data_IF_724095526354
#
_entry.id   IF_724095526354
#
_cell.length_a   1.000
_cell.length_b   1.000
_cell.length_c   1.000
_cell.angle_alpha   90.00
_cell.angle_beta   90.00
_cell.angle_gamma   90.00
#
_symmetry.space_group_name_H-M   'P 1'
#
loop_
_entity.id
_entity.type
_entity.pdbx_description
1 polymer ?
#
# COMPACT_ATOMS: atom_id res chain seq x y z
N UNK A 1 65.56 3.66 20.49
CA UNK A 1 64.15 2.48 20.98
C UNK A 1 63.21 2.58 20.31
N UNK A 2 63.01 1.82 19.83
CA UNK A 2 61.68 1.46 18.62
C UNK A 2 60.34 1.26 19.66
N UNK A 3 59.76 2.62 18.98
CA UNK A 3 58.39 2.34 19.77
C UNK A 3 57.80 2.14 17.99
N UNK A 4 56.47 0.54 17.88
CA UNK A 4 56.32 0.14 17.77
C UNK A 4 54.85 0.90 16.35
N UNK A 5 54.96 1.50 15.74
CA UNK A 5 53.80 1.48 14.52
C UNK A 5 53.32 0.46 14.14
N UNK A 6 52.48 0.14 14.82
CA UNK A 6 51.22 -0.57 14.61
C UNK A 6 49.74 -0.19 14.43
N UNK A 7 49.88 0.72 14.16
CA UNK A 7 48.42 1.46 13.13
C UNK A 7 48.72 0.22 12.22
N UNK A 8 48.04 -0.78 11.96
CA UNK A 8 47.20 -1.65 10.60
C UNK A 8 46.33 -0.64 10.00
N UNK A 9 46.56 0.27 9.42
CA UNK A 9 45.45 0.44 8.58
C UNK A 9 44.91 -0.86 7.94
N UNK A 10 43.52 -1.13 7.72
CA UNK A 10 42.76 -1.69 7.39
C UNK A 10 43.17 -1.04 5.34
N UNK A 11 43.87 -1.99 5.12
CA UNK A 11 43.99 -1.25 3.76
C UNK A 11 42.79 -2.08 2.93
N UNK A 12 41.73 -1.07 2.60
CA UNK A 12 40.14 -1.32 1.80
C UNK A 12 41.35 -1.74 0.29
N UNK A 13 41.13 -2.80 0.58
CA UNK A 13 41.42 -3.74 -1.02
C UNK A 13 41.10 -2.82 -1.72
N UNK A 14 41.39 -2.26 -2.60
CA UNK A 14 40.95 -1.09 -3.43
C UNK A 14 40.99 -2.35 -4.86
N UNK A 15 41.58 -3.53 -4.94
CA UNK A 15 41.21 -4.70 -5.96
C UNK A 15 40.35 -5.44 -5.76
N UNK A 16 39.99 -6.17 -4.27
CA UNK A 16 38.40 -6.49 -4.21
C UNK A 16 37.64 -5.41 -4.85
N UNK A 17 37.12 -4.56 -4.69
CA UNK A 17 36.17 -3.44 -5.25
C UNK A 17 36.35 -3.57 -6.41
N UNK A 18 37.66 -3.59 -7.41
CA UNK A 18 37.97 -3.44 -8.85
C UNK A 18 37.52 -4.75 -9.46
N UNK A 19 37.74 -5.79 -8.50
CA UNK A 19 37.66 -7.33 -9.55
C UNK A 19 36.16 -7.59 -8.73
N UNK A 20 35.38 -6.52 -8.43
CA UNK A 20 33.74 -6.93 -8.38
C UNK A 20 33.07 -6.09 -9.44
N UNK A 21 33.44 -5.82 -10.41
CA UNK A 21 33.41 -5.23 -11.25
C UNK A 21 33.66 -6.11 -12.81
N UNK A 22 32.51 -6.58 -13.33
CA UNK A 22 32.61 -7.51 -14.62
C UNK A 22 33.80 -6.91 -15.44
N UNK A 23 34.93 -7.77 -15.70
CA UNK A 23 35.43 -6.97 -16.62
C UNK A 23 34.63 -7.33 -18.20
N UNK A 24 35.57 -6.13 -19.03
CA UNK A 24 34.93 -5.63 -20.49
C UNK A 24 34.27 -7.07 -21.06
N UNK A 25 34.99 -8.53 -21.07
CA UNK A 25 34.43 -9.89 -21.59
C UNK A 25 33.39 -10.06 -21.00
N UNK A 26 33.13 -9.78 -19.21
CA UNK A 26 32.18 -10.06 -18.97
C UNK A 26 30.77 -9.75 -19.58
N UNK A 27 31.34 -8.30 -19.45
CA UNK A 27 30.02 -7.21 -20.23
C UNK A 27 29.64 -7.63 -21.36
N UNK A 28 30.23 -7.92 -22.13
CA UNK A 28 30.23 -8.40 -23.81
C UNK A 28 29.25 -9.62 -23.31
N UNK A 29 30.12 -10.51 -22.88
CA UNK A 29 28.88 -11.87 -22.60
C UNK A 29 27.85 -11.30 -22.24
N UNK A 30 27.42 -10.36 -21.06
CA UNK A 30 26.01 -10.15 -20.18
C UNK A 30 25.18 -9.52 -21.88
N UNK A 31 25.87 -8.67 -22.18
CA UNK A 31 25.29 -7.84 -23.53
C UNK A 31 24.32 -9.05 -24.38
N UNK A 32 25.45 -10.04 -24.78
CA UNK A 32 25.27 -10.69 -25.86
C UNK A 32 24.10 -11.61 -25.39
N UNK A 33 24.26 -12.08 -23.81
CA UNK A 33 23.07 -13.03 -23.48
C UNK A 33 21.95 -12.08 -23.18
N UNK A 34 21.55 -10.96 -22.67
CA UNK A 34 20.52 -10.16 -22.87
C UNK A 34 20.19 -9.89 -24.54
N UNK A 35 21.05 -9.63 -25.43
CA UNK A 35 20.19 -9.84 -26.64
C UNK A 35 19.58 -10.94 -27.19
N UNK A 36 20.52 -12.13 -26.75
CA UNK A 36 19.86 -13.54 -27.23
C UNK A 36 18.53 -13.68 -26.62
N UNK A 37 17.71 -13.48 -25.16
CA UNK A 37 16.77 -13.04 -24.71
C UNK A 37 16.29 -12.53 -24.87
N UNK A 38 16.60 -11.29 -25.20
CA UNK A 38 15.08 -9.96 -26.03
C UNK A 38 14.95 -11.05 -27.82
N UNK A 39 15.66 -11.50 -28.32
CA UNK A 39 15.51 -12.52 -29.34
C UNK A 39 14.39 -13.18 -29.28
N UNK A 40 14.81 -14.36 -28.32
CA UNK A 40 13.82 -15.24 -27.66
C UNK A 40 12.48 -14.63 -27.27
N UNK A 41 12.08 -13.54 -26.72
CA UNK A 41 11.01 -12.81 -26.11
C UNK A 41 10.53 -12.44 -27.13
N UNK A 42 10.85 -11.99 -28.34
CA UNK A 42 10.28 -11.21 -29.34
C UNK A 42 9.35 -12.49 -30.41
N UNK A 43 10.72 -13.51 -30.33
CA UNK A 43 9.67 -14.94 -31.19
C UNK A 43 8.71 -15.25 -30.64
N UNK A 44 8.91 -15.38 -29.36
CA UNK A 44 7.68 -15.60 -27.93
C UNK A 44 6.60 -15.02 -28.47
N UNK A 45 6.53 -13.48 -27.88
CA UNK A 45 5.93 -12.72 -28.32
C UNK A 45 4.57 -12.95 -29.90
N UNK A 46 5.84 -13.17 -31.13
CA UNK A 46 5.42 -13.15 -32.33
C UNK A 46 4.54 -14.50 -32.11
N UNK A 47 4.56 -16.23 -31.81
CA UNK A 47 4.21 -16.90 -31.77
C UNK A 47 3.01 -16.83 -30.84
N UNK A 48 2.97 -16.29 -29.67
CA UNK A 48 1.58 -15.87 -28.85
C UNK A 48 0.44 -15.34 -29.41
N UNK A 49 1.07 -14.48 -30.13
CA UNK A 49 0.08 -13.46 -31.39
C UNK A 49 -0.18 -14.21 -32.43
N UNK A 50 0.25 -15.10 -32.89
CA UNK A 50 -0.36 -15.95 -34.14
C UNK A 50 -1.10 -17.43 -33.22
N UNK A 51 -0.98 -17.56 -31.74
CA UNK A 51 -2.15 -18.63 -31.71
C UNK A 51 -3.08 -17.64 -31.29
N UNK A 52 -3.30 -16.39 -30.91
CA UNK A 52 -4.37 -15.54 -30.41
C UNK A 52 -5.40 -15.43 -31.36
N UNK A 53 -4.56 -15.14 -32.74
CA UNK A 53 -4.73 -15.09 -34.18
C UNK A 53 -5.61 -15.92 -34.25
N UNK A 54 -4.93 -17.20 -34.48
CA UNK A 54 -5.86 -18.95 -34.54
C UNK A 54 -6.66 -18.68 -33.80
N UNK A 55 -7.27 -18.46 -32.54
CA UNK A 55 -8.24 -18.86 -31.87
C UNK A 55 -9.30 -17.67 -31.80
N UNK A 56 -8.89 -16.96 -32.11
CA UNK A 56 -9.95 -15.50 -31.96
C UNK A 56 -10.62 -16.10 -33.88
N UNK A 57 -10.02 -16.33 -34.95
CA UNK A 57 -11.01 -16.79 -35.97
C UNK A 57 -11.35 -17.74 -35.68
N UNK A 58 -11.41 -18.77 -34.78
CA UNK A 58 -11.94 -20.36 -34.78
C UNK A 58 -13.12 -19.96 -34.05
N UNK A 59 -12.95 -19.31 -32.57
CA UNK A 59 -14.37 -18.96 -31.59
C UNK A 59 -14.88 -17.68 -32.24
N UNK A 60 -14.34 -16.84 -32.92
CA UNK A 60 -15.68 -15.49 -33.52
C UNK A 60 -15.62 -15.65 -35.61
N UNK A 61 -16.45 -16.22 -35.53
CA UNK A 61 -16.15 -16.61 -37.34
C UNK A 61 -16.82 -15.13 -38.09
N UNK A 62 -17.44 -13.88 -37.23
CA UNK A 62 -17.31 -12.80 -37.72
C UNK A 62 -16.09 -11.90 -37.71
N UNK A 63 -15.22 -12.47 -37.07
CA UNK A 63 -14.10 -11.95 -37.14
C UNK A 63 -12.92 -12.39 -37.72
N UNK A 64 -12.38 -11.63 -39.07
CA UNK A 64 -11.07 -12.16 -39.58
C UNK A 64 -9.63 -11.22 -39.43
N UNK A 65 -9.21 -11.85 -38.63
CA UNK A 65 -7.59 -11.40 -38.17
C UNK A 65 -6.63 -11.98 -39.46
N UNK A 66 -6.05 -11.04 -40.29
CA UNK A 66 -5.05 -11.54 -41.12
C UNK A 66 -3.95 -11.24 -40.65
N UNK A 67 -3.54 -9.54 -40.35
CA UNK A 67 -2.29 -9.52 -39.71
C UNK A 67 -2.35 -9.44 -38.26
N UNK A 68 -0.84 -9.22 -37.56
CA UNK A 68 -0.59 -8.91 -36.16
C UNK A 68 -1.15 -7.64 -35.85
N UNK A 69 -1.02 -6.85 -36.77
CA UNK A 69 -1.52 -5.35 -36.85
C UNK A 69 -2.98 -5.35 -36.59
N UNK A 70 -3.96 -6.22 -37.01
CA UNK A 70 -5.39 -7.00 -36.65
C UNK A 70 -5.43 -7.54 -35.69
N UNK A 71 -4.69 -7.80 -34.93
CA UNK A 71 -5.01 -8.66 -33.86
C UNK A 71 -4.58 -7.91 -32.79
N UNK A 72 -3.84 -6.89 -32.91
CA UNK A 72 -3.27 -5.80 -31.98
C UNK A 72 -4.57 -4.17 -31.78
N UNK A 73 -4.81 -4.07 -33.14
CA UNK A 73 -6.48 -3.42 -33.41
C UNK A 73 -7.68 -3.69 -32.66
N UNK A 74 -7.54 -5.36 -33.09
CA UNK A 74 -8.87 -6.11 -32.22
C UNK A 74 -8.53 -6.14 -30.86
N UNK A 75 -7.37 -6.04 -30.33
CA UNK A 75 -7.07 -6.20 -29.00
C UNK A 75 -7.62 -4.75 -28.45
N UNK A 76 -7.23 -3.75 -29.13
CA UNK A 76 -7.49 -2.63 -28.58
C UNK A 76 -8.65 -2.10 -28.61
N UNK A 77 -9.17 -1.96 -29.63
CA UNK A 77 -10.43 -1.76 -30.52
C UNK A 77 -11.75 -3.15 -28.94
N UNK A 78 -11.11 -3.97 -28.70
CA UNK A 78 -11.82 -4.78 -27.74
C UNK A 78 -12.69 -4.16 -26.74
N UNK A 79 -13.24 -2.98 -27.13
CA UNK A 79 -13.99 -2.52 -26.68
C UNK A 79 -15.74 -3.19 -27.43
N UNK A 80 -16.12 -3.96 -26.58
CA UNK A 80 -17.54 -4.33 -27.10
C UNK A 80 -18.64 -3.23 -27.58
N UNK A 81 -17.99 -2.64 -28.31
CA UNK A 81 -19.00 -1.38 -28.75
C UNK A 81 -19.99 -1.29 -30.08
N UNK A 82 -21.26 -2.01 -29.99
CA UNK A 82 -22.01 -1.42 -30.59
C UNK A 82 -23.57 -2.53 -31.68
N UNK A 83 -22.89 -3.74 -31.83
CA UNK A 83 -24.71 -4.47 -32.23
C UNK A 83 -24.70 -5.30 -31.05
N UNK A 84 -25.87 -5.75 -30.54
CA UNK A 84 -26.01 -6.71 -29.89
C UNK A 84 -25.39 -7.17 -28.54
N UNK A 85 -25.13 -6.39 -27.63
CA UNK A 85 -24.95 -6.69 -26.23
C UNK A 85 -26.17 -7.19 -25.92
N UNK A 86 -26.83 -8.57 -25.36
CA UNK A 86 -28.43 -8.85 -24.84
C UNK A 86 -28.04 -7.51 -23.77
N UNK A 87 -29.16 -6.75 -23.89
CA UNK A 87 -28.83 -5.42 -22.93
C UNK A 87 -29.85 -6.29 -21.23
N UNK A 88 -29.15 -6.09 -20.80
CA UNK A 88 -29.79 -6.80 -19.08
C UNK A 88 -30.52 -6.34 -18.89
N UNK A 89 -32.31 -6.63 -19.02
CA UNK A 89 -33.17 -5.82 -17.97
C UNK A 89 -33.15 -5.26 -16.96
N UNK A 90 -33.02 -4.22 -16.61
CA UNK A 90 -32.26 -2.95 -15.60
C UNK A 90 -33.18 -3.53 -13.97
N UNK A 91 -34.57 -4.37 -14.21
CA UNK A 91 -34.99 -5.26 -13.29
C UNK A 91 -34.35 -5.96 -13.24
N UNK A 92 -33.83 -7.00 -14.00
CA UNK A 92 -32.89 -8.48 -13.67
C UNK A 92 -31.56 -7.90 -13.17
N UNK A 93 -31.16 -6.36 -13.15
CA UNK A 93 -30.02 -6.23 -12.40
C UNK A 93 -30.25 -5.61 -11.33
N UNK A 94 -31.44 -5.27 -11.00
CA UNK A 94 -31.49 -4.52 -9.41
C UNK A 94 -31.97 -5.58 -9.27
N UNK A 95 -32.45 -6.64 -9.08
CA UNK A 95 -32.91 -7.88 -8.21
C UNK A 95 -32.05 -8.51 -8.12
N UNK A 96 -30.54 -8.80 -9.24
CA UNK A 96 -29.31 -9.62 -8.48
C UNK A 96 -28.55 -8.83 -7.39
N UNK A 97 -28.12 -7.54 -7.85
CA UNK A 97 -28.14 -6.82 -6.45
C UNK A 97 -28.36 -6.34 -5.59
N UNK A 98 -29.98 -6.47 -5.17
CA UNK A 98 -30.30 -6.57 -3.95
C UNK A 98 -30.15 -7.70 -3.29
N UNK A 99 -30.26 -8.88 -4.35
CA UNK A 99 -30.10 -10.47 -3.57
C UNK A 99 -28.76 -10.58 -3.15
N UNK A 100 -27.96 -10.04 -3.73
CA UNK A 100 -26.34 -9.85 -3.09
C UNK A 100 -26.51 -8.86 -1.72
N UNK A 101 -26.79 -7.45 -2.11
CA UNK A 101 -26.84 -6.72 -0.60
C UNK A 101 -28.03 -7.67 0.63
N UNK A 102 -28.72 -8.45 0.17
CA UNK A 102 -29.49 -9.55 1.17
C UNK A 102 -28.75 -10.59 1.69
N UNK A 103 -27.94 -11.29 0.62
CA UNK A 103 -26.87 -12.20 1.21
C UNK A 103 -25.80 -11.37 2.43
N UNK A 104 -25.36 -10.35 1.75
CA UNK A 104 -23.96 -9.30 3.09
C UNK A 104 -24.67 -9.19 4.09
N UNK A 105 -26.41 -8.81 4.18
CA UNK A 105 -26.65 -8.27 5.18
C UNK A 105 -27.45 -9.63 6.47
N UNK A 106 -27.99 -10.37 6.21
CA UNK A 106 -28.92 -11.34 6.39
C UNK A 106 -28.18 -12.82 6.70
N UNK A 107 -26.63 -13.25 6.07
CA UNK A 107 -25.90 -14.05 6.11
C UNK A 107 -24.97 -13.73 6.65
N UNK A 108 -23.92 -14.75 7.64
CA UNK A 108 -22.99 -14.69 8.03
C UNK A 108 -21.42 -15.42 7.42
N UNK A 109 -20.25 -14.38 7.07
CA UNK A 109 -19.28 -14.78 6.10
C UNK A 109 -19.37 -15.00 4.55
N UNK A 110 -20.26 -14.19 3.95
CA UNK A 110 -20.61 -14.29 2.63
C UNK A 110 -19.84 -13.20 1.98
N UNK A 111 -18.85 -12.72 2.76
CA UNK A 111 -18.01 -11.73 1.88
C UNK A 111 -17.26 -11.92 1.06
N UNK A 112 -16.55 -13.53 1.64
CA UNK A 112 -15.23 -13.83 0.60
C UNK A 112 -16.19 -14.36 -0.64
N UNK A 113 -17.16 -15.62 -0.64
CA UNK A 113 -17.82 -15.90 -1.86
C UNK A 113 -17.99 -14.48 -3.10
N UNK A 114 -19.06 -13.93 -2.23
CA UNK A 114 -19.50 -12.54 -3.03
C UNK A 114 -18.14 -12.06 -4.07
N UNK A 115 -17.27 -11.43 -3.10
CA UNK A 115 -16.06 -11.14 -3.57
C UNK A 115 -15.36 -11.91 -5.17
N UNK A 116 -15.19 -13.41 -4.72
CA UNK A 116 -15.37 -14.17 -5.29
C UNK A 116 -15.57 -14.45 -7.06
N UNK A 117 -17.31 -14.49 -6.62
CA UNK A 117 -18.45 -14.49 -7.93
C UNK A 117 -18.50 -12.93 -8.34
N UNK A 118 -17.87 -11.84 -7.54
CA UNK A 118 -18.06 -10.34 -8.80
C UNK A 118 -16.90 -10.53 -9.40
N UNK A 119 -15.51 -10.76 -8.87
CA UNK A 119 -14.59 -11.14 -9.80
C UNK A 119 -14.26 -11.99 -11.10
N UNK A 120 -15.06 -12.91 -10.52
CA UNK A 120 -15.23 -14.18 -11.78
C UNK A 120 -16.06 -13.70 -12.78
N UNK A 121 -17.25 -12.83 -12.44
CA UNK A 121 -18.19 -12.50 -12.92
C UNK A 121 -17.26 -11.45 -14.15
N UNK A 122 -16.66 -10.15 -13.05
CA UNK A 122 -15.69 -9.34 -14.41
C UNK A 122 -14.93 -10.23 -15.05
N UNK A 123 -14.26 -11.51 -14.94
CA UNK A 123 -13.19 -11.79 -15.95
C UNK A 123 -13.83 -12.77 -16.78
N UNK A 124 -14.62 -13.77 -16.39
CA UNK A 124 -15.64 -14.45 -17.26
C UNK A 124 -16.50 -13.64 -18.54
N UNK A 125 -16.77 -12.72 -18.01
CA UNK A 125 -18.02 -12.16 -18.99
C UNK A 125 -17.83 -10.83 -18.86
N UNK A 126 -16.57 -10.42 -19.08
CA UNK A 126 -16.17 -8.60 -19.24
C UNK A 126 -17.18 -7.44 -19.03
N UNK A 127 -17.96 -8.07 -17.64
CA UNK A 127 -18.79 -7.05 -17.11
C UNK A 127 -18.32 -5.92 -16.39
N UNK A 128 -18.45 -4.67 -17.18
CA UNK A 128 -18.23 -3.62 -16.26
C UNK A 128 -19.42 -3.11 -15.04
N UNK A 129 -18.82 -3.35 -13.85
CA UNK A 129 -19.29 -2.87 -12.98
C UNK A 129 -19.56 -1.16 -12.81
N UNK A 130 -20.02 -0.54 -12.11
CA UNK A 130 -20.26 0.98 -12.28
C UNK A 130 -19.53 1.12 -11.79
N UNK A 131 -18.57 1.65 -12.51
CA UNK A 131 -17.20 2.43 -12.00
C UNK A 131 -17.04 3.98 -11.74
N UNK A 132 -16.77 3.97 -10.18
CA UNK A 132 -16.46 5.72 -10.07
C UNK A 132 -15.88 6.44 -10.89
N UNK A 133 -16.00 7.30 -11.80
CA UNK A 133 -15.54 8.47 -12.57
C UNK A 133 -15.41 9.04 -11.06
N UNK A 134 -14.20 8.82 -10.18
CA UNK A 134 -13.97 9.90 -9.11
C UNK A 134 -13.49 10.93 -10.00
N UNK A 135 -14.33 12.08 -10.36
CA UNK A 135 -14.38 13.75 -10.97
C UNK A 135 -14.62 13.55 -12.76
N UNK A 136 -15.47 14.67 -12.55
CA UNK A 136 -15.88 15.20 -14.13
C UNK A 136 -15.53 13.52 -15.24
N UNK A 137 -16.77 13.16 -15.65
CA UNK A 137 -17.00 13.27 -17.35
C UNK A 137 -18.41 12.73 -17.29
N UNK A 138 -18.69 13.77 -17.72
CA UNK A 138 -20.20 14.68 -18.24
C UNK A 138 -20.30 13.62 -20.08
N UNK A 139 -20.59 11.90 -19.77
CA UNK A 139 -20.82 11.20 -20.29
C UNK A 139 -21.94 10.26 -20.38
N UNK A 140 -22.95 10.63 -19.53
CA UNK A 140 -24.31 9.79 -19.65
C UNK A 140 -25.23 10.82 -19.61
N UNK A 141 -25.01 12.01 -20.42
CA UNK A 141 -26.55 12.93 -20.75
C UNK A 141 -26.92 12.70 -22.17
N UNK A 142 -27.13 11.59 -22.70
CA UNK A 142 -27.69 11.45 -23.94
C UNK A 142 -28.71 10.29 -24.03
N UNK A 143 -29.84 11.26 -22.94
CA UNK A 143 -30.93 11.15 -23.67
C UNK A 143 -32.23 11.55 -22.03
N UNK A 144 -32.77 13.23 -22.33
CA UNK A 144 -33.55 13.60 -21.66
C UNK A 144 -34.16 14.50 -23.00
N UNK A 145 -35.21 13.94 -23.76
CA UNK A 145 -35.72 14.57 -24.33
C UNK A 145 -36.91 15.25 -23.31
N UNK A 146 -37.10 16.90 -23.54
CA UNK A 146 -37.81 18.14 -22.55
C UNK A 146 -39.13 17.60 -22.57
N UNK A 147 -39.41 15.98 -22.82
CA UNK A 147 -40.65 15.38 -22.65
C UNK A 147 -41.11 14.08 -22.01
N UNK A 148 -39.93 13.47 -21.30
CA UNK A 148 -39.48 12.33 -20.67
C UNK A 148 -40.46 12.23 -19.20
N UNK A 149 -41.45 12.07 -18.81
CA UNK A 149 -41.81 11.89 -17.29
C UNK A 149 -40.15 11.30 -16.32
N UNK A 150 -40.20 11.96 -15.30
CA UNK A 150 -39.04 11.39 -14.26
C UNK A 150 -39.47 10.34 -13.54
N UNK A 151 -39.13 9.08 -14.39
CA UNK A 151 -39.51 7.86 -13.74
C UNK A 151 -38.93 7.58 -12.19
N UNK A 152 -39.71 8.23 -11.14
CA UNK A 152 -38.96 8.28 -9.90
C UNK A 152 -38.93 6.56 -9.53
N UNK A 153 -38.90 5.63 -10.34
CA UNK A 153 -38.66 4.26 -10.59
C UNK A 153 -37.20 3.68 -10.48
N UNK A 154 -36.36 4.44 -10.55
CA UNK A 154 -34.89 4.68 -10.73
C UNK A 154 -34.51 4.63 -9.52
N UNK A 155 -35.02 3.29 -8.13
CA UNK A 155 -33.61 2.99 -6.85
C UNK A 155 -32.84 2.86 -8.12
N UNK A 156 -31.42 3.66 -7.99
CA UNK A 156 -30.47 3.96 -8.61
C UNK A 156 -29.46 2.93 -8.52
N UNK A 157 -29.57 1.58 -9.24
CA UNK A 157 -28.72 0.56 -9.51
C UNK A 157 -27.19 1.33 -9.06
N UNK A 158 -27.05 2.49 -9.19
CA UNK A 158 -25.49 2.84 -8.17
C UNK A 158 -25.22 2.96 -6.62
N UNK A 159 -26.93 3.30 -6.48
CA UNK A 159 -27.23 3.08 -4.89
C UNK A 159 -26.55 1.95 -4.39
N UNK A 160 -27.72 1.08 -4.81
CA UNK A 160 -27.52 -0.41 -4.30
C UNK A 160 -25.67 -1.21 -4.53
N UNK A 161 -25.53 -0.59 -5.66
CA UNK A 161 -23.92 -1.11 -5.45
C UNK A 161 -23.12 -0.60 -4.86
N UNK A 162 -23.48 1.34 -4.35
CA UNK A 162 -22.20 1.96 -3.79
C UNK A 162 -22.44 1.38 -2.24
N UNK A 163 -23.69 0.69 -2.23
CA UNK A 163 -23.86 0.32 -0.40
C UNK A 163 -23.01 -1.21 -0.40
N UNK A 164 -23.39 -2.15 -1.30
CA UNK A 164 -22.45 -2.87 -1.50
C UNK A 164 -21.09 -3.11 -1.58
N UNK A 165 -20.70 -2.35 -2.64
CA UNK A 165 -19.39 -1.62 -2.28
C UNK A 165 -18.58 -1.35 -1.36
N UNK A 166 -19.25 -0.49 -0.45
CA UNK A 166 -19.15 -0.05 0.83
C UNK A 166 -18.98 -1.21 1.81
N UNK A 167 -19.83 -1.89 1.68
CA UNK A 167 -19.80 -2.93 2.93
C UNK A 167 -18.19 -3.97 2.73
N UNK A 168 -18.56 -4.49 1.63
CA UNK A 168 -17.32 -5.19 0.99
C UNK A 168 -15.93 -4.56 1.56
N UNK A 169 -15.92 -3.39 1.25
CA UNK A 169 -14.99 -2.34 1.43
C UNK A 169 -14.39 -2.63 3.35
N UNK A 170 -15.28 -2.20 4.09
CA UNK A 170 -15.35 -2.43 5.38
C UNK A 170 -14.94 -3.64 5.92
N UNK A 171 -15.37 -4.68 5.19
CA UNK A 171 -14.97 -6.25 5.42
C UNK A 171 -13.27 -6.39 5.20
N UNK A 172 -12.89 -5.75 4.20
CA UNK A 172 -11.70 -5.60 3.48
C UNK A 172 -10.81 -5.22 4.16
N UNK A 173 -11.16 -3.83 4.87
CA UNK A 173 -10.36 -2.86 5.60
C UNK A 173 -9.91 -4.00 7.02
N UNK A 174 -11.61 -4.23 7.48
CA UNK A 174 -11.31 -5.66 8.70
C UNK A 174 -9.97 -6.35 8.86
N UNK A 175 -9.80 -7.26 8.05
CA UNK A 175 -8.89 -8.37 7.93
C UNK A 175 -7.70 -7.80 7.21
N UNK A 176 -7.70 -6.50 6.64
CA UNK A 176 -6.45 -5.79 7.10
C UNK A 176 -5.93 -5.35 7.92
N UNK A 177 -6.44 -5.16 8.94
CA UNK A 177 -6.63 -4.67 10.53
C UNK A 177 -6.24 -6.23 11.36
N UNK A 178 -6.80 -6.72 10.86
CA UNK A 178 -6.20 -8.17 12.09
C UNK A 178 -5.25 -9.03 11.14
N UNK A 179 -4.61 -8.64 10.27
CA UNK A 179 -3.46 -9.24 9.95
C UNK A 179 -2.09 -9.30 10.71
N UNK A 180 -1.87 -8.69 11.89
CA UNK A 180 -1.11 -8.65 13.06
C UNK A 180 -1.25 -10.16 14.29
N UNK A 181 -2.57 -10.48 13.59
CA UNK A 181 -2.73 -11.67 14.48
C UNK A 181 -2.22 -13.16 13.89
N UNK A 182 -1.53 -12.79 12.53
CA UNK A 182 -0.91 -13.74 12.09
C UNK A 182 0.77 -14.01 12.53
N UNK A 183 1.54 -15.33 12.82
CA UNK A 183 2.74 -15.22 13.16
C UNK A 183 3.69 -15.55 11.77
N UNK A 184 3.11 -15.92 10.60
CA UNK A 184 4.13 -16.09 9.53
C UNK A 184 3.70 -15.10 8.36
N UNK A 185 4.97 -14.68 8.66
CA UNK A 185 5.02 -13.23 7.17
C UNK A 185 4.83 -13.25 5.73
N UNK A 186 4.96 -14.87 5.66
CA UNK A 186 4.45 -15.25 3.97
C UNK A 186 2.71 -15.24 3.71
N UNK A 187 2.18 -16.00 4.86
CA UNK A 187 1.03 -15.56 5.16
C UNK A 187 -0.12 -13.70 5.09
N UNK A 188 0.63 -13.42 5.83
CA UNK A 188 0.37 -12.08 5.47
C UNK A 188 0.85 -11.56 4.19
N UNK A 189 1.83 -11.31 3.58
CA UNK A 189 2.09 -11.01 2.38
C UNK A 189 0.65 -11.72 1.30
N UNK A 190 0.36 -12.35 1.04
CA UNK A 190 -0.80 -13.43 0.69
C UNK A 190 -2.08 -12.46 1.05
N UNK A 191 -2.31 -12.65 2.19
CA UNK A 191 -3.43 -11.80 2.43
C UNK A 191 -3.08 -10.44 2.11
N UNK A 192 -2.38 -10.21 2.53
CA UNK A 192 -2.58 -8.25 1.88
C UNK A 192 -2.58 -7.93 0.73
N UNK A 193 -1.67 -9.31 -0.34
CA UNK A 193 -2.03 -8.90 -1.42
C UNK A 193 -3.50 -8.98 -1.96
N UNK A 194 -3.68 -10.17 -1.81
CA UNK A 194 -5.25 -10.39 -1.90
C UNK A 194 -6.02 -9.40 -1.43
N UNK A 195 -6.06 -8.74 -0.40
CA UNK A 195 -7.03 -7.31 0.15
C UNK A 195 -6.85 -6.64 -0.85
N UNK A 196 -5.85 -5.93 -1.21
CA UNK A 196 -5.39 -4.61 -1.33
C UNK A 196 -6.26 -4.91 -3.49
N UNK A 197 -5.33 -6.16 -4.10
CA UNK A 197 -6.66 -6.58 -5.08
C UNK A 197 -8.06 -6.61 -5.12
N UNK A 198 -8.55 -7.28 -4.87
CA UNK A 198 -10.16 -6.83 -3.87
C UNK A 198 -10.32 -5.62 -4.03
N UNK A 199 -9.77 -4.73 -3.15
CA UNK A 199 -9.86 -3.23 -3.36
C UNK A 199 -9.62 -2.78 -4.14
N UNK A 200 -8.72 -2.61 -5.23
CA UNK A 200 -8.26 -2.17 -6.36
C UNK A 200 -9.47 -2.46 -7.36
N UNK A 201 -9.92 -3.37 -7.26
CA UNK A 201 -11.34 -4.10 -7.97
C UNK A 201 -12.75 -2.95 -7.82
N UNK A 202 -12.87 -2.77 -6.45
CA UNK A 202 -14.16 -1.97 -5.77
C UNK A 202 -14.07 -0.53 -6.31
N UNK A 203 -12.73 0.43 -5.75
CA UNK A 203 -12.18 1.50 -5.58
C UNK A 203 -10.96 1.76 -6.35
N UNK A 204 -10.60 3.18 -6.74
CA UNK A 204 -9.22 3.07 -7.34
C UNK A 204 -8.27 3.15 -7.02
N UNK A 205 -7.00 3.24 -7.74
CA UNK A 205 -5.60 3.09 -7.10
C UNK A 205 -5.35 3.82 -5.66
N UNK A 206 -5.44 5.21 -5.81
CA UNK A 206 -5.09 6.28 -5.24
C UNK A 206 -6.18 6.42 -3.53
N UNK A 207 -7.66 5.63 -3.81
CA UNK A 207 -8.55 5.44 -2.98
C UNK A 207 -7.79 4.50 -2.07
N UNK A 208 -7.47 3.30 -2.87
CA UNK A 208 -7.19 2.38 -1.89
C UNK A 208 -5.87 2.28 -1.13
N UNK A 209 -4.54 3.07 -2.07
CA UNK A 209 -3.32 3.38 -1.89
C UNK A 209 -3.57 4.36 -0.17
N UNK A 210 -4.27 5.63 -0.42
CA UNK A 210 -4.25 6.22 0.63
C UNK A 210 -5.30 5.73 1.96
N UNK A 211 -6.26 4.52 2.01
CA UNK A 211 -6.73 3.46 2.95
C UNK A 211 -5.67 2.87 3.70
N UNK A 212 -4.53 1.85 2.73
CA UNK A 212 -3.70 1.19 3.15
C UNK A 212 -2.66 2.24 3.97
N UNK A 213 -2.15 2.83 3.59
CA UNK A 213 -1.27 4.19 4.07
C UNK A 213 -2.07 4.28 5.50
N UNK A 214 -3.16 4.97 5.52
CA UNK A 214 -3.82 4.83 6.93
C UNK A 214 -3.75 3.67 7.59
N UNK A 215 -3.91 2.88 7.13
CA UNK A 215 -4.14 1.40 8.19
C UNK A 215 -2.41 1.26 8.76
N UNK A 216 -1.29 1.41 7.81
CA UNK A 216 -0.12 1.35 8.39
C UNK A 216 -0.15 2.45 9.06
N UNK A 217 0.23 3.90 9.29
CA UNK A 217 0.47 4.83 9.84
C UNK A 217 -0.35 4.77 11.39
N UNK A 218 -1.05 4.26 11.41
CA UNK A 218 -2.72 4.08 12.86
C UNK A 218 -1.42 2.39 12.96
N UNK A 219 -1.12 2.08 13.07
CA UNK A 219 -0.13 0.51 13.09
C UNK A 219 1.55 0.87 13.51
N UNK A 220 1.65 1.74 12.91
CA UNK A 220 3.51 2.43 13.21
C UNK A 220 3.44 3.01 14.56
N UNK A 221 1.98 4.22 14.16
CA UNK A 221 2.44 4.50 15.53
C UNK A 221 1.86 4.58 16.54
N UNK A 222 1.11 3.54 17.06
CA UNK A 222 0.65 2.39 18.08
C UNK A 222 2.24 1.83 18.41
N UNK A 223 3.01 1.49 17.44
CA UNK A 223 4.35 0.58 17.47
C UNK A 223 5.40 1.54 18.07
N UNK A 224 5.09 2.57 17.56
CA UNK A 224 6.24 3.83 17.68
C UNK A 224 5.68 4.21 19.55
N UNK A 225 4.37 4.67 19.74
CA UNK A 225 4.01 5.12 21.23
C UNK A 225 4.31 3.92 22.13
N UNK A 226 4.07 2.82 21.83
CA UNK A 226 4.30 1.82 23.09
C UNK A 226 6.12 1.41 23.24
N UNK A 227 7.02 2.04 22.47
CA UNK A 227 8.06 2.07 22.28
C UNK A 227 8.82 3.38 22.91
N UNK A 228 7.92 4.20 22.92
CA UNK A 228 8.10 5.57 23.71
C UNK A 228 7.23 6.06 25.09
N UNK A 229 7.42 5.37 26.10
CA UNK A 229 6.69 5.53 27.06
C UNK A 229 6.77 6.71 27.79
N UNK A 230 5.92 7.93 28.48
CA UNK A 230 6.26 9.36 28.88
C UNK A 230 7.51 8.67 30.03
N UNK A 231 8.39 9.39 29.79
CA UNK A 231 9.81 9.11 30.18
C UNK A 231 9.20 9.17 31.81
N UNK A 232 9.16 8.28 32.73
CA UNK A 232 9.21 7.78 34.15
C UNK A 232 10.83 7.59 34.57
N UNK A 233 11.23 8.54 35.40
CA UNK A 233 12.77 8.88 36.27
C UNK A 233 13.01 7.26 36.49
N UNK A 234 12.17 6.13 36.71
CA UNK A 234 12.03 5.08 37.06
C UNK A 234 12.17 4.12 36.17
N UNK A 235 12.62 4.01 34.67
CA UNK A 235 12.98 3.15 33.51
C UNK A 235 14.45 2.68 33.64
N UNK A 236 14.55 1.81 33.78
CA UNK A 236 15.76 1.94 33.64
C UNK A 236 16.29 1.61 32.15
N UNK A 237 17.37 2.24 31.83
CA UNK A 237 17.79 2.80 30.40
C UNK A 237 18.09 1.17 29.00
N UNK A 238 18.70 0.02 30.11
CA UNK A 238 18.71 -0.93 28.99
C UNK A 238 17.19 -1.50 28.61
N UNK A 239 16.39 -1.50 29.36
CA UNK A 239 14.82 -1.71 29.11
C UNK A 239 14.42 -0.77 27.70
N UNK A 240 14.61 0.37 28.01
CA UNK A 240 14.12 1.28 26.83
C UNK A 240 14.90 0.76 25.79
N UNK A 241 16.30 0.53 25.58
CA UNK A 241 17.08 0.14 24.58
C UNK A 241 16.51 -1.24 24.33
N UNK A 242 16.54 -2.22 24.85
CA UNK A 242 16.04 -3.42 24.24
C UNK A 242 14.22 -2.94 23.78
N UNK A 243 13.64 -2.45 24.03
CA UNK A 243 12.02 -1.95 23.42
C UNK A 243 12.64 -1.88 22.37
N UNK A 244 13.53 -0.56 22.01
CA UNK A 244 13.94 0.21 21.09
C UNK A 244 13.80 -0.65 20.06
N UNK A 245 15.38 -1.74 20.37
CA UNK A 245 15.66 -2.74 19.27
C UNK A 245 14.45 -3.25 19.09
N UNK A 246 13.85 -3.93 19.67
CA UNK A 246 12.64 -4.54 19.29
C UNK A 246 11.57 -4.29 18.17
N UNK A 247 10.90 -2.78 18.67
CA UNK A 247 10.58 -2.22 17.83
C UNK A 247 10.92 -2.02 16.21
N UNK A 248 12.54 -1.56 16.31
CA UNK A 248 12.83 -1.41 14.98
C UNK A 248 12.88 -2.78 14.16
N UNK A 249 13.36 -4.34 14.63
CA UNK A 249 13.13 -5.14 13.98
C UNK A 249 11.65 -5.54 13.52
N UNK A 250 10.76 -5.09 14.03
CA UNK A 250 9.51 -5.20 13.68
C UNK A 250 9.31 -3.98 12.67
N UNK A 251 9.83 -2.81 12.55
CA UNK A 251 9.51 -1.64 11.87
C UNK A 251 9.85 -2.21 10.23
N UNK A 252 11.37 -2.81 10.49
CA UNK A 252 12.31 -3.40 9.26
C UNK A 252 11.36 -4.87 8.96
N UNK A 253 10.61 -5.73 9.59
CA UNK A 253 9.80 -6.57 8.91
C UNK A 253 8.71 -6.01 8.61
N UNK A 254 7.82 -4.91 9.02
CA UNK A 254 6.51 -4.18 8.38
C UNK A 254 7.17 -3.63 6.97
N UNK A 255 7.74 -3.20 7.00
CA UNK A 255 8.51 -2.45 5.38
C UNK A 255 8.83 -3.54 4.82
N UNK A 256 9.53 -4.90 5.03
CA UNK A 256 9.84 -5.65 3.95
C UNK A 256 8.59 -6.67 3.22
N UNK A 257 7.46 -6.81 4.46
CA UNK A 257 6.21 -6.79 4.18
C UNK A 257 5.49 -6.61 3.04
N UNK A 258 5.35 -5.12 3.65
CA UNK A 258 4.59 -4.14 2.96
C UNK A 258 5.22 -3.60 1.36
N UNK A 259 6.44 -3.59 1.45
CA UNK A 259 7.22 -3.79 -0.10
C UNK A 259 7.17 -4.69 -0.86
N UNK A 260 7.16 -6.12 -0.52
CA UNK A 260 7.06 -7.37 -1.35
C UNK A 260 5.33 -7.25 -1.43
N UNK A 261 4.72 -6.93 -0.72
CA UNK A 261 3.33 -7.03 -0.91
C UNK A 261 2.79 -5.98 -2.10
N UNK A 262 3.45 -4.85 -2.14
CA UNK A 262 2.83 -3.91 -3.06
C UNK A 262 3.82 -3.37 -4.41
N UNK A 263 5.43 -4.56 -4.51
CA UNK A 263 6.07 -4.70 -5.56
C UNK A 263 5.01 -5.88 -6.75
N UNK A 264 4.36 -6.41 -6.32
CA UNK A 264 3.61 -7.09 -7.17
C UNK A 264 2.23 -6.41 -7.86
N UNK A 265 2.18 -5.40 -6.98
CA UNK A 265 0.61 -4.79 -7.78
C UNK A 265 0.95 -3.55 -8.12
N UNK A 266 1.88 -2.66 -7.75
CA UNK A 266 2.25 -1.10 -8.32
C UNK A 266 3.99 -0.98 -9.17
N UNK A 267 3.88 -0.15 -9.44
CA UNK A 267 5.12 0.06 -9.97
C UNK A 267 6.01 0.28 -9.06
N UNK A 268 7.63 0.11 -9.51
CA UNK A 268 8.33 0.14 -8.41
C UNK A 268 8.41 1.70 -8.11
N UNK A 269 8.42 2.89 -8.69
CA UNK A 269 8.28 4.08 -8.42
C UNK A 269 7.00 4.62 -7.23
N UNK A 270 6.18 4.05 -7.63
CA UNK A 270 4.72 3.94 -6.72
C UNK A 270 5.01 3.25 -5.66
N UNK A 271 5.68 2.10 -5.31
CA UNK A 271 5.89 1.46 -4.08
C UNK A 271 7.05 1.90 -3.38
N UNK A 272 8.11 2.18 -3.43
CA UNK A 272 9.14 3.34 -3.16
C UNK A 272 8.50 4.78 -2.44
N UNK A 273 7.69 5.39 -3.54
CA UNK A 273 6.75 6.32 -2.76
C UNK A 273 6.05 6.03 -1.35
N UNK A 274 5.16 4.92 -1.79
CA UNK A 274 4.27 4.49 -0.15
C UNK A 274 5.15 4.24 0.52
N UNK A 275 6.19 3.74 0.29
CA UNK A 275 7.26 3.16 1.80
C UNK A 275 7.63 4.44 2.36
N UNK A 276 7.89 5.14 2.14
CA UNK A 276 8.55 6.96 2.03
C UNK A 276 7.76 6.96 2.95
N UNK A 277 6.51 7.46 2.44
CA UNK A 277 5.15 8.97 2.79
C UNK A 277 4.67 7.79 4.38
N UNK A 278 4.50 6.84 4.10
CA UNK A 278 3.76 5.65 5.20
C UNK A 278 5.23 5.68 6.42
N UNK A 279 6.47 5.08 6.09
CA UNK A 279 6.94 4.89 7.43
C UNK A 279 7.77 5.67 7.73
N UNK A 280 8.91 6.35 6.81
CA UNK A 280 9.92 7.70 6.95
C UNK A 280 9.15 8.91 7.60
N UNK A 281 8.16 9.91 6.66
CA UNK A 281 7.41 10.49 7.78
C UNK A 281 6.96 10.15 8.75
N UNK A 282 5.87 9.30 8.79
CA UNK A 282 5.75 8.66 10.51
C UNK A 282 6.17 8.46 11.69
N UNK A 283 7.78 7.71 11.09
CA UNK A 283 8.39 7.77 12.09
C UNK A 283 9.50 9.32 12.29
N UNK A 284 9.59 10.18 11.22
CA UNK A 284 10.31 11.66 11.69
C UNK A 284 8.73 11.98 12.19
N UNK A 285 8.04 12.13 12.12
CA UNK A 285 6.78 13.00 12.96
C UNK A 285 6.39 12.32 14.30
N UNK A 286 6.90 11.02 14.36
CA UNK A 286 6.30 10.78 16.14
C UNK A 286 7.60 11.30 16.72
N UNK A 287 9.32 10.48 16.45
CA UNK A 287 10.02 10.97 16.67
C UNK A 287 10.73 12.35 17.38
N UNK A 288 9.79 13.70 16.01
CA UNK A 288 10.21 14.98 16.48
C UNK A 288 9.20 15.42 17.64
N UNK A 289 8.01 14.63 17.48
CA UNK A 289 6.77 14.56 18.84
C UNK A 289 7.32 14.35 20.40
N UNK A 290 8.18 12.76 20.49
CA UNK A 290 8.91 12.60 21.62
C UNK A 290 10.24 13.59 21.81
N UNK A 291 10.64 13.86 20.86
CA UNK A 291 11.81 15.05 21.14
C UNK A 291 11.10 16.27 22.09
N UNK A 292 10.07 16.74 21.00
CA UNK A 292 9.43 17.85 21.78
C UNK A 292 8.93 17.66 23.15
N UNK A 293 8.31 16.23 23.74
CA UNK A 293 8.38 15.79 24.63
C UNK A 293 9.18 15.95 25.83
N UNK A 294 9.82 15.33 25.56
CA UNK A 294 11.56 15.19 26.17
C UNK A 294 12.08 16.53 27.00
N UNK A 295 11.74 17.46 25.73
CA UNK A 295 12.56 18.52 25.91
C UNK A 295 11.62 19.77 27.05
N UNK A 296 10.49 19.77 26.25
CA UNK A 296 9.42 20.03 27.76
C UNK A 296 9.69 19.54 29.08
N UNK A 297 9.54 18.22 29.43
CA UNK A 297 9.87 17.42 30.58
C UNK A 297 11.68 18.27 31.02
N UNK A 298 12.42 17.94 30.74
CA UNK A 298 13.78 18.62 31.08
C UNK A 298 13.66 19.91 31.46
N UNK A 299 12.82 20.75 30.67
CA UNK A 299 12.74 22.51 31.03
C UNK A 299 11.72 22.53 32.48
N UNK A 300 10.94 21.72 32.64
CA UNK A 300 9.85 21.83 33.75
C UNK A 300 11.25 21.31 34.75
N UNK A 301 11.42 20.57 34.79
CA UNK A 301 12.58 19.46 35.56
C UNK A 301 13.70 20.76 36.31
N UNK A 302 13.78 21.81 35.36
CA UNK A 302 14.84 22.64 35.59
C UNK A 302 14.51 23.87 36.51
N UNK A 303 13.50 23.70 35.60
CA UNK A 303 12.47 25.57 36.92
C UNK A 303 12.20 24.93 38.01
N UNK A 304 11.87 24.03 38.61
CA UNK A 304 11.51 23.14 39.49
C UNK A 304 12.66 22.77 40.46
N UNK A 305 14.01 22.87 40.17
CA UNK A 305 15.42 22.82 40.69
C UNK A 305 15.89 24.06 41.18
N UNK A 306 15.70 24.86 39.94
CA UNK A 306 16.00 26.47 40.11
C UNK A 306 15.55 26.95 41.13
N UNK A 307 13.86 26.72 41.75
CA UNK A 307 13.35 27.83 42.93
C UNK A 307 13.99 26.59 43.98
N UNK A 308 14.39 25.83 44.04
CA UNK A 308 14.53 25.14 45.40
C UNK A 308 16.13 25.40 45.73
N UNK A 309 16.60 25.43 44.69
CA UNK A 309 18.35 25.80 45.13
C UNK A 309 18.57 27.38 45.56
N UNK A 310 17.33 28.12 45.40
CA UNK A 310 17.39 29.66 45.17
C UNK A 310 16.78 30.29 46.50
N UNK A 311 16.21 29.66 47.26
CA UNK A 311 15.61 29.43 48.99
C UNK A 311 16.66 29.60 50.22
N UNK A 312 18.15 29.42 49.57
CA UNK A 312 18.81 29.02 50.61
C UNK A 312 19.87 29.89 50.81
N UNK A 313 20.37 31.00 50.79
CA UNK A 313 21.44 31.77 50.41
C UNK A 313 21.14 33.58 51.26
N UNK A 314 20.48 33.65 52.31
CA UNK A 314 20.74 34.63 53.15
C UNK A 314 20.35 34.63 54.84
N UNK A 315 21.38 34.31 55.44
CA UNK A 315 22.02 35.14 56.94
C UNK A 315 23.21 34.10 57.48
N UNK A 316 24.56 34.70 57.17
CA UNK A 316 25.58 34.70 58.43
C UNK A 316 25.97 35.95 57.99
N UNK A 317 25.90 36.76 59.21
CA UNK A 317 27.15 38.42 59.26
C UNK A 317 26.25 38.50 61.18
N UNK A 318 26.51 38.43 62.04
CA UNK A 318 28.72 38.25 62.45
C UNK A 318 28.32 38.93 63.65
N UNK A 319 28.42 38.26 64.97
CA UNK A 319 28.47 38.92 66.26
C UNK A 319 29.56 39.77 66.43
N UNK A 320 29.19 41.27 66.49
CA UNK A 320 30.48 42.00 67.38
C UNK A 320 29.30 42.75 68.67
N UNK A 321 30.71 42.13 69.74
CA UNK A 321 30.70 42.61 71.05
C UNK A 321 30.63 44.13 71.44
N UNK A 322 29.90 44.61 71.86
CA UNK A 322 29.58 45.88 72.79
C UNK A 322 29.65 45.84 74.44
N UNK A 323 30.72 45.98 74.94
CA UNK A 323 31.24 45.90 76.54
C UNK A 323 30.61 47.64 76.75
N UNK A 324 30.21 47.80 77.63
CA UNK A 324 30.05 49.27 78.15
C UNK A 324 28.59 49.37 79.32
#
# INVERSE_FOLDING_TARGET
MDWGDEYSHNSFDLHCLLNSFPGDLEFKQIFSDIDEKIEQNATSIEHCIKEIQSEANKQCPDVQLQTTTDCFEWLNNYNYNSSKSPSIPHGDLIKFLKTLQDLLKNEQNQEEMILDLLWDLSCQSCISFPSTLSGTSFHFLLRTSLHSVEDHSSMDVKTIWDDIRLYLRRFLVSKLQSHNEINNSQQKILLKNQCIQQLLFLYSESEVIIKYQNIQNKLLAKLLQNCFPSYSKESNLDILFHEYQSAMLKLDSMIKEDFNTLHEILPPSSAVKFIKETYLDTVTEEMAKFLANFCELLFKESAVRVIKTSKSSSRHRGAVHALG
#
